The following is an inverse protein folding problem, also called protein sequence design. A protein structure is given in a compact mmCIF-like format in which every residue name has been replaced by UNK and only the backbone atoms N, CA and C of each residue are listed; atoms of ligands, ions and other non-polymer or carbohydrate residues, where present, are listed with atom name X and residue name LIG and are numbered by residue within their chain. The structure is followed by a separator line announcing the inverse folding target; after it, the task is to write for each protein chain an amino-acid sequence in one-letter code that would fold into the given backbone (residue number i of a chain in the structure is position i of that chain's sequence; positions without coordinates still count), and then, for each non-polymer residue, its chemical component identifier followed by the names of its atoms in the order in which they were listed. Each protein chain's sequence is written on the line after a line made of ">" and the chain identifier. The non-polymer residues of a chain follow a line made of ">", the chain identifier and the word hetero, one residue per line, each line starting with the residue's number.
data_IF_118681543445
#
_entry.id   IF_118681543445
#
_cell.length_a   1.000
_cell.length_b   1.000
_cell.length_c   1.000
_cell.angle_alpha   90.00
_cell.angle_beta   90.00
_cell.angle_gamma   90.00
#
_symmetry.space_group_name_H-M   'P 1'
#
loop_
_entity.id
_entity.type
_entity.pdbx_description
1 polymer ?
#
# COMPACT_ATOMS: atom_id res chain seq x y z
N UNK A 1 2.23 -15.57 -7.77
CA UNK A 1 2.48 -13.99 -6.49
C UNK A 1 1.74 -13.21 -7.24
N UNK A 2 0.53 -12.19 -6.40
CA UNK A 2 -0.17 -11.25 -7.08
C UNK A 2 0.32 -10.05 -6.55
N UNK A 3 1.23 -9.57 -5.40
CA UNK A 3 1.35 -8.56 -5.15
C UNK A 3 2.78 -8.65 -3.75
N UNK A 4 3.66 -7.45 -4.02
CA UNK A 4 4.77 -7.84 -2.83
C UNK A 4 4.09 -6.04 -1.89
N UNK A 5 3.69 -6.38 -0.51
CA UNK A 5 3.41 -5.21 0.26
C UNK A 5 4.27 -4.37 1.22
N UNK A 6 5.17 -3.74 0.97
CA UNK A 6 6.56 -3.54 2.09
C UNK A 6 7.29 -5.01 2.65
N UNK A 7 6.41 -5.75 3.88
CA UNK A 7 7.03 -7.10 4.18
C UNK A 7 5.86 -7.93 3.96
N UNK A 8 4.87 -8.02 2.99
CA UNK A 8 4.18 -8.97 2.64
C UNK A 8 3.72 -9.38 1.49
N UNK A 9 3.60 -10.55 1.39
CA UNK A 9 3.50 -11.17 0.10
C UNK A 9 2.05 -11.43 -0.09
N UNK A 10 0.92 -11.45 -1.20
CA UNK A 10 -0.27 -11.87 -1.15
C UNK A 10 -0.15 -13.08 -2.29
N UNK A 11 -0.59 -14.26 -2.48
CA UNK A 11 -0.45 -15.19 -3.08
C UNK A 11 -1.82 -15.85 -3.43
N UNK A 12 -2.61 -15.64 -4.82
CA UNK A 12 -3.57 -16.48 -4.68
C UNK A 12 -2.79 -17.90 -6.05
N UNK A 13 -4.10 -18.67 -5.43
CA UNK A 13 -3.80 -20.09 -5.66
C UNK A 13 -5.44 -20.39 -6.71
N UNK A 14 -5.64 -19.88 -7.88
CA UNK A 14 -6.70 -19.86 -8.79
C UNK A 14 -7.70 -21.53 -8.81
N UNK A 15 -8.90 -21.18 -8.42
CA UNK A 15 -9.62 -23.11 -8.81
C UNK A 15 -9.28 -23.55 -9.81
N UNK A 16 -8.61 -24.64 -10.20
CA UNK A 16 -8.37 -25.38 -11.20
C UNK A 16 -9.46 -26.66 -11.47
N UNK A 17 -8.61 -27.27 -12.67
CA UNK A 17 -9.95 -28.38 -12.40
C UNK A 17 -9.33 -29.65 -11.84
N UNK A 18 -8.43 -29.49 -11.25
CA UNK A 18 -7.77 -30.82 -10.47
C UNK A 18 -8.28 -30.68 -8.68
N UNK A 19 -8.80 -29.43 -8.85
CA UNK A 19 -9.04 -29.24 -7.39
C UNK A 19 -8.42 -29.39 -6.16
N UNK A 20 -6.91 -29.35 -6.63
CA UNK A 20 -5.60 -29.32 -5.51
C UNK A 20 -4.87 -28.04 -5.65
N UNK A 21 -5.90 -27.03 -5.59
CA UNK A 21 -5.58 -25.49 -5.18
C UNK A 21 -5.44 -25.22 -3.88
N UNK A 22 -5.78 -25.43 -3.37
CA UNK A 22 -5.87 -25.17 -1.61
C UNK A 22 -4.49 -26.44 -1.40
N UNK A 23 -4.11 -27.76 -1.46
CA UNK A 23 -3.52 -28.84 -1.68
C UNK A 23 -1.97 -27.77 -1.90
N UNK A 24 -2.03 -27.27 -3.12
CA UNK A 24 -0.86 -27.04 -3.22
C UNK A 24 -0.26 -25.39 -3.14
N UNK A 25 -1.87 -24.67 -2.23
CA UNK A 25 -1.47 -23.72 -1.78
C UNK A 25 -0.54 -24.16 -0.15
N UNK A 26 -0.98 -25.12 0.38
CA UNK A 26 0.15 -25.50 1.89
C UNK A 26 1.20 -25.65 1.34
N UNK A 27 1.21 -26.46 0.63
CA UNK A 27 2.82 -27.54 0.32
C UNK A 27 3.52 -25.80 -0.06
N UNK A 28 3.27 -24.87 -0.83
CA UNK A 28 3.72 -23.69 -1.19
C UNK A 28 3.95 -23.16 0.14
N UNK A 29 3.40 -22.70 1.23
CA UNK A 29 3.53 -21.97 2.24
C UNK A 29 4.50 -22.93 3.28
N UNK A 30 4.77 -24.16 3.31
CA UNK A 30 5.57 -25.13 3.85
C UNK A 30 7.29 -24.93 3.10
N UNK A 31 6.96 -24.72 1.66
CA UNK A 31 7.97 -24.39 0.88
C UNK A 31 8.99 -23.63 1.41
N UNK A 32 7.76 -22.07 1.71
CA UNK A 32 8.40 -21.01 1.90
C UNK A 32 9.04 -20.89 3.56
N UNK A 33 8.45 -21.68 4.10
CA UNK A 33 9.03 -21.58 6.00
C UNK A 33 10.35 -22.37 5.63
N UNK A 34 10.70 -23.72 5.43
CA UNK A 34 11.67 -24.11 4.41
C UNK A 34 12.47 -22.99 4.47
N UNK A 35 12.80 -22.65 3.15
CA UNK A 35 13.34 -21.69 2.59
C UNK A 35 13.41 -20.45 3.53
N UNK A 36 12.96 -20.14 4.17
CA UNK A 36 13.29 -19.15 5.36
C UNK A 36 14.22 -19.08 5.94
N UNK A 37 14.66 -20.79 6.87
CA UNK A 37 15.19 -21.48 7.56
C UNK A 37 16.82 -20.67 6.93
N UNK A 38 16.78 -20.64 5.76
CA UNK A 38 18.14 -19.82 5.52
C UNK A 38 18.36 -18.49 5.99
N UNK A 39 17.97 -17.87 5.70
CA UNK A 39 17.88 -16.15 6.43
C UNK A 39 17.35 -16.38 8.09
N UNK A 40 17.69 -17.05 8.67
CA UNK A 40 17.71 -17.45 10.24
C UNK A 40 18.87 -16.59 11.60
N UNK A 41 19.66 -16.72 10.48
CA UNK A 41 20.92 -15.90 10.63
C UNK A 41 21.63 -14.76 9.43
N UNK A 42 21.10 -14.00 9.69
CA UNK A 42 22.21 -12.96 8.89
C UNK A 42 23.42 -11.84 9.32
N UNK A 43 24.53 -12.45 9.40
CA UNK A 43 25.37 -11.46 9.87
C UNK A 43 25.64 -10.31 8.87
N UNK A 44 25.39 -9.58 9.98
CA UNK A 44 25.68 -7.85 9.21
C UNK A 44 26.80 -7.47 10.14
N UNK A 45 27.50 -5.92 10.18
CA UNK A 45 28.04 -5.44 10.79
C UNK A 45 27.36 -4.46 12.40
N UNK A 46 25.83 -4.66 12.26
CA UNK A 46 25.11 -4.34 13.45
C UNK A 46 24.80 -5.41 14.51
N UNK A 47 25.17 -6.58 14.38
CA UNK A 47 24.90 -8.08 14.75
C UNK A 47 24.00 -8.56 13.77
N UNK A 48 23.90 -10.05 14.60
CA UNK A 48 22.76 -11.04 13.76
C UNK A 48 21.68 -10.88 13.71
N UNK A 49 20.66 -10.93 12.88
CA UNK A 49 19.58 -10.41 12.38
C UNK A 49 18.97 -12.15 12.14
N UNK A 50 17.64 -12.13 12.17
CA UNK A 50 16.76 -13.47 12.31
C UNK A 50 15.70 -13.02 11.37
N UNK A 51 15.82 -13.29 10.44
CA UNK A 51 14.70 -13.41 9.05
C UNK A 51 13.59 -14.54 9.69
N UNK A 52 12.21 -14.15 9.52
CA UNK A 52 11.35 -15.01 9.56
C UNK A 52 9.73 -14.56 9.22
N UNK A 53 8.75 -15.64 8.79
CA UNK A 53 7.82 -15.48 7.77
C UNK A 53 6.56 -15.94 8.78
N UNK A 54 5.44 -15.48 8.70
CA UNK A 54 4.00 -15.84 8.90
C UNK A 54 3.58 -16.39 7.66
N UNK A 55 2.50 -17.66 7.33
CA UNK A 55 1.69 -17.63 6.80
C UNK A 55 0.59 -17.88 7.02
N UNK A 56 -0.44 -17.01 5.94
CA UNK A 56 -1.62 -17.59 6.46
C UNK A 56 -2.59 -18.18 5.15
N UNK A 57 -3.71 -19.05 5.45
CA UNK A 57 -4.10 -19.21 4.24
C UNK A 57 -5.61 -19.31 4.44
N UNK A 58 -6.58 -18.99 3.81
CA UNK A 58 -8.02 -18.70 3.81
C UNK A 58 -8.43 -19.22 2.23
N UNK A 59 -9.53 -19.66 2.38
CA UNK A 59 -10.57 -20.32 1.12
C UNK A 59 -11.89 -19.52 0.84
N UNK A 60 -12.20 -19.07 -0.24
CA UNK A 60 -13.75 -18.57 -0.25
C UNK A 60 -13.69 -17.93 -1.89
N UNK A 61 -15.31 -16.88 -1.39
CA UNK A 61 -15.58 -16.25 -3.13
C UNK A 61 -14.57 -15.29 -2.78
N UNK A 62 -14.29 -14.36 -3.60
CA UNK A 62 -13.87 -12.80 -4.13
C UNK A 62 -14.10 -12.51 -5.37
N UNK A 63 -14.20 -11.23 -5.72
CA UNK A 63 -14.40 -10.49 -7.17
C UNK A 63 -12.68 -10.26 -7.15
N UNK A 64 -12.64 -10.27 -8.74
CA UNK A 64 -10.91 -9.36 -9.06
C UNK A 64 -11.83 -8.52 -10.28
N UNK A 65 -11.42 -7.76 -10.34
CA UNK A 65 -11.46 -6.34 -11.58
C UNK A 65 -10.23 -5.84 -11.70
N UNK A 66 -10.29 -5.43 -12.94
CA UNK A 66 -9.14 -4.26 -13.60
C UNK A 66 -9.95 -2.87 -13.50
N UNK A 67 -9.54 -1.84 -12.55
CA UNK A 67 -10.36 -0.83 -12.40
C UNK A 67 -9.26 0.42 -12.99
N UNK A 68 -9.61 1.57 -13.16
CA UNK A 68 -8.97 2.49 -14.07
C UNK A 68 -8.96 3.08 -15.51
N UNK A 69 -8.53 3.49 -15.85
CA UNK A 69 -8.60 3.90 -17.52
C UNK A 69 -7.69 3.23 -18.47
N UNK A 70 -7.94 3.19 -19.53
CA UNK A 70 -6.87 2.68 -20.47
C UNK A 70 -5.25 2.64 -19.96
N UNK A 71 -5.37 4.39 -19.83
CA UNK A 71 -3.94 4.95 -19.87
C UNK A 71 -3.62 4.20 -18.12
N UNK A 72 -4.33 3.92 -17.32
CA UNK A 72 -3.88 3.94 -15.64
C UNK A 72 -4.73 2.89 -15.32
N UNK A 73 -4.59 1.29 -15.32
CA UNK A 73 -5.36 0.64 -14.59
C UNK A 73 -4.74 -0.51 -13.35
N UNK A 74 -5.10 -0.47 -12.55
CA UNK A 74 -5.02 -1.48 -11.09
C UNK A 74 -5.98 -2.77 -11.07
N UNK A 75 -4.91 -4.03 -10.91
CA UNK A 75 -5.89 -5.26 -10.57
C UNK A 75 -5.88 -5.46 -9.46
N UNK A 76 -7.35 -5.19 -8.88
CA UNK A 76 -7.88 -5.57 -7.53
C UNK A 76 -8.63 -6.90 -7.18
N UNK A 77 -8.17 -7.71 -5.88
CA UNK A 77 -9.25 -8.11 -5.07
C UNK A 77 -9.83 -7.94 -4.86
N UNK A 78 -11.06 -8.30 -4.11
CA UNK A 78 -11.89 -7.56 -3.50
C UNK A 78 -13.10 -8.93 -2.56
N UNK A 79 -13.61 -8.22 -1.68
CA UNK A 79 -14.67 -9.36 -0.88
C UNK A 79 -13.19 -10.04 0.54
N UNK A 80 -14.31 -10.41 1.55
CA UNK A 80 -13.40 -10.82 3.07
C UNK A 80 -12.99 -11.81 2.53
N UNK A 81 -13.05 -12.94 1.94
CA UNK A 81 -11.73 -13.80 1.55
C UNK A 81 -10.15 -13.32 1.62
N UNK A 82 -10.03 -12.07 1.19
CA UNK A 82 -8.85 -11.80 1.35
C UNK A 82 -8.69 -10.94 2.49
N UNK A 83 -9.53 -10.81 3.06
CA UNK A 83 -9.38 -10.43 4.68
C UNK A 83 -8.86 -11.25 5.62
N UNK A 84 -9.60 -12.61 5.38
CA UNK A 84 -9.81 -13.38 6.17
C UNK A 84 -7.94 -14.36 6.16
N UNK A 85 -7.33 -14.15 5.05
CA UNK A 85 -6.30 -14.74 4.33
C UNK A 85 -5.57 -13.88 5.14
N UNK A 86 -5.52 -12.57 5.54
CA UNK A 86 -4.76 -11.56 6.43
C UNK A 86 -4.54 -11.37 7.71
N UNK A 87 -5.74 -12.03 8.11
CA UNK A 87 -6.43 -12.83 9.59
C UNK A 87 -5.27 -13.69 10.16
N UNK A 88 -5.56 -14.86 8.70
CA UNK A 88 -4.81 -16.23 9.11
C UNK A 88 -3.26 -15.70 9.43
N UNK A 89 -3.17 -14.93 8.81
CA UNK A 89 -1.46 -14.71 9.12
C UNK A 89 -1.41 -13.55 10.23
N UNK A 90 -1.93 -12.73 10.59
CA UNK A 90 -2.04 -12.11 11.68
C UNK A 90 -2.11 -13.19 13.03
N UNK A 91 -2.69 -14.47 13.02
CA UNK A 91 -2.92 -15.17 13.80
C UNK A 91 -2.12 -16.36 14.12
N UNK A 92 -0.91 -16.37 13.24
CA UNK A 92 0.08 -17.46 12.68
C UNK A 92 1.31 -17.13 13.29
N UNK A 93 1.75 -18.34 13.62
CA UNK A 93 3.29 -18.08 14.25
C UNK A 93 4.29 -18.11 13.41
N UNK A 94 5.54 -17.53 14.31
CA UNK A 94 6.74 -17.11 13.47
C UNK A 94 7.12 -18.78 12.51
N UNK A 95 7.74 -19.49 11.31
CA UNK A 95 7.93 -20.23 11.22
C UNK A 95 6.44 -21.61 10.66
N UNK A 96 5.54 -20.87 10.93
CA UNK A 96 4.21 -21.83 10.96
C UNK A 96 3.55 -21.52 9.77
N UNK A 97 2.11 -22.27 9.13
CA UNK A 97 1.60 -22.16 8.34
C UNK A 97 0.11 -22.64 8.98
N UNK A 98 -0.53 -21.26 8.59
CA UNK A 98 -1.96 -21.34 9.81
C UNK A 98 -2.88 -21.16 8.40
N UNK A 99 -4.24 -21.94 8.60
CA UNK A 99 -5.34 -22.10 8.07
C UNK A 99 -6.94 -21.74 8.84
N UNK A 100 -7.34 -21.01 8.02
CA UNK A 100 -9.13 -20.58 9.10
C UNK A 100 -9.59 -21.98 9.01
N UNK A 101 -10.45 -22.33 9.83
CA UNK A 101 -11.52 -23.97 10.06
C UNK A 101 -11.97 -24.00 8.22
N UNK A 102 -12.54 -23.19 7.67
CA UNK A 102 -13.05 -23.35 6.15
C UNK A 102 -12.02 -24.45 5.43
N UNK A 103 -10.64 -23.56 5.21
CA UNK A 103 -9.92 -24.37 4.73
C UNK A 103 -9.23 -25.62 5.15
N UNK A 104 -9.11 -25.71 6.56
CA UNK A 104 -8.41 -27.15 7.14
C UNK A 104 -9.45 -28.02 6.72
N UNK A 105 -10.82 -27.77 6.83
CA UNK A 105 -11.58 -28.73 6.50
C UNK A 105 -11.48 -29.13 4.59
N UNK A 106 -11.35 -28.49 4.09
CA UNK A 106 -10.87 -28.86 2.83
C UNK A 106 -10.01 -29.68 2.37
N UNK A 107 -8.37 -30.07 3.47
CA UNK A 107 -7.44 -30.48 3.33
C UNK A 107 -6.77 -31.30 4.52
N UNK A 108 -7.30 -31.79 5.42
CA UNK A 108 -7.42 -32.41 6.72
C UNK A 108 -7.10 -33.84 6.52
N UNK A 109 -7.49 -34.46 6.04
CA UNK A 109 -7.01 -35.59 5.09
C UNK A 109 -5.80 -35.91 4.75
N UNK A 110 -4.97 -34.61 3.93
CA UNK A 110 -3.92 -34.59 3.66
C UNK A 110 -2.86 -34.35 3.80
N UNK A 111 -2.61 -33.73 4.84
CA UNK A 111 -1.68 -33.40 5.92
C UNK A 111 -2.39 -33.19 7.72
N UNK A 112 -1.07 -32.88 8.43
CA UNK A 112 -1.48 -33.31 10.01
C UNK A 112 -1.44 -31.81 10.67
N UNK A 113 -2.14 -31.54 11.67
CA UNK A 113 -1.84 -30.34 12.11
C UNK A 113 -2.26 -30.17 13.54
N UNK A 114 -2.01 -29.36 14.24
CA UNK A 114 -2.12 -29.12 15.68
C UNK A 114 -2.62 -27.34 15.41
N UNK A 115 -3.57 -27.80 16.90
CA UNK A 115 -4.38 -26.92 17.61
C UNK A 115 -3.67 -25.28 17.66
N UNK A 116 -4.20 -24.22 16.95
CA UNK A 116 -3.78 -22.73 16.91
C UNK A 116 -4.45 -22.20 18.00
N UNK A 117 -4.38 -20.70 17.49
CA UNK A 117 -5.47 -19.93 17.90
C UNK A 117 -7.53 -20.38 17.66
N UNK A 118 -8.04 -20.58 18.60
CA UNK A 118 -9.23 -20.54 18.20
C UNK A 118 -10.06 -19.78 17.16
N UNK A 119 -10.35 -21.41 16.15
CA UNK A 119 -10.92 -20.82 14.83
C UNK A 119 -9.74 -21.11 13.58
N UNK A 120 -8.74 -21.47 14.33
CA UNK A 120 -7.58 -21.76 13.26
C UNK A 120 -7.04 -22.85 13.35
N UNK A 121 -5.89 -23.94 12.45
CA UNK A 121 -5.43 -24.93 12.31
C UNK A 121 -3.90 -24.44 11.80
N UNK A 122 -2.82 -25.30 12.98
CA UNK A 122 -1.12 -25.08 12.10
C UNK A 122 -0.84 -26.35 11.34
N UNK A 123 -0.47 -25.92 10.62
CA UNK A 123 0.32 -27.31 9.54
C UNK A 123 1.21 -27.91 10.40
N UNK A 124 1.66 -29.06 10.46
CA UNK A 124 2.72 -29.96 10.74
C UNK A 124 3.57 -30.05 9.57
N UNK A 125 5.00 -29.52 9.64
CA UNK A 125 5.61 -29.80 8.68
C UNK A 125 6.36 -31.22 8.50
N UNK A 126 5.76 -32.51 8.72
CA UNK A 126 6.10 -33.94 8.71
C UNK A 126 6.74 -34.33 7.32
N UNK A 127 6.48 -33.54 5.92
CA UNK A 127 6.29 -34.15 4.21
C UNK A 127 8.01 -34.30 4.66
N UNK A 128 8.02 -35.30 3.16
CA UNK A 128 9.40 -35.56 2.76
C UNK A 128 9.49 -34.73 1.65
N UNK A 129 10.72 -34.15 1.54
CA UNK A 129 11.07 -33.16 0.20
C UNK A 129 10.70 -33.80 -1.08
N UNK A 130 10.58 -35.27 -1.14
CA UNK A 130 9.63 -35.53 -2.42
C UNK A 130 8.29 -35.21 -2.46
N UNK A 131 7.78 -35.49 -1.39
CA UNK A 131 5.75 -34.98 -1.43
C UNK A 131 5.68 -33.74 -0.88
N UNK A 132 6.54 -33.28 -0.67
CA UNK A 132 6.47 -31.31 -0.63
C UNK A 132 6.43 -31.30 -2.08
N UNK A 133 7.15 -31.74 -3.18
CA UNK A 133 7.72 -31.69 -4.15
C UNK A 133 8.51 -30.61 -4.57
N UNK A 134 9.38 -30.82 -5.82
CA UNK A 134 10.73 -29.95 -6.26
C UNK A 134 10.72 -28.71 -6.68
N UNK A 135 11.90 -28.15 -6.32
CA UNK A 135 11.60 -26.81 -6.32
C UNK A 135 12.08 -26.58 -8.06
N UNK A 136 11.60 -26.88 -8.59
CA UNK A 136 11.76 -26.72 -10.41
C UNK A 136 10.90 -25.56 -10.25
N UNK A 137 11.60 -24.19 -10.24
CA UNK A 137 11.04 -22.88 -10.90
C UNK A 137 11.17 -23.23 -12.64
N UNK A 138 10.52 -24.39 -13.22
CA UNK A 138 10.19 -23.82 -14.43
C UNK A 138 9.65 -22.33 -14.18
N UNK A 139 10.26 -21.60 -14.81
CA UNK A 139 9.93 -20.43 -15.86
C UNK A 139 8.94 -20.81 -16.64
N UNK A 140 7.56 -20.94 -16.88
CA UNK A 140 7.12 -21.88 -17.47
C UNK A 140 7.24 -21.56 -19.20
N UNK A 141 8.17 -22.80 -19.42
CA UNK A 141 9.00 -22.71 -20.54
C UNK A 141 8.98 -21.78 -21.73
N UNK A 142 9.41 -20.46 -21.17
CA UNK A 142 9.12 -19.41 -22.37
C UNK A 142 9.61 -20.39 -24.18
N UNK A 143 8.70 -20.50 -24.52
CA UNK A 143 8.55 -20.73 -25.85
C UNK A 143 8.94 -19.47 -26.16
N UNK A 144 10.21 -19.22 -26.60
CA UNK A 144 10.87 -18.20 -27.18
C UNK A 144 9.80 -18.26 -28.35
N UNK A 145 8.94 -17.41 -28.45
CA UNK A 145 8.58 -16.95 -29.67
C UNK A 145 9.39 -16.45 -30.57
N UNK A 146 9.16 -17.35 -31.63
CA UNK A 146 10.22 -17.40 -32.57
C UNK A 146 10.10 -15.74 -33.30
N UNK A 147 10.90 -15.15 -32.74
CA UNK A 147 11.20 -13.40 -33.54
C UNK A 147 10.32 -13.02 -34.85
N UNK A 148 8.87 -12.74 -34.74
CA UNK A 148 8.17 -12.73 -36.10
C UNK A 148 9.49 -11.94 -37.63
N UNK A 149 10.37 -11.46 -36.60
CA UNK A 149 11.34 -10.70 -37.94
C UNK A 149 12.22 -11.70 -38.43
N UNK A 150 12.49 -12.77 -37.93
CA UNK A 150 13.08 -14.18 -38.41
C UNK A 150 11.90 -15.08 -39.64
N UNK A 151 11.01 -14.53 -39.55
CA UNK A 151 9.81 -15.55 -40.36
C UNK A 151 9.44 -14.01 -41.94
N UNK A 152 9.47 -12.80 -41.63
CA UNK A 152 8.96 -11.58 -42.69
C UNK A 152 9.82 -10.53 -42.13
N UNK A 153 10.83 -10.40 -43.09
CA UNK A 153 11.42 -9.23 -42.91
C UNK A 153 11.26 -8.10 -44.20
N UNK A 154 10.36 -8.16 -44.61
CA UNK A 154 9.76 -7.20 -45.50
C UNK A 154 9.69 -5.98 -44.73
N UNK A 155 9.26 -4.91 -45.47
CA UNK A 155 8.99 -3.76 -44.34
C UNK A 155 7.30 -3.90 -43.66
N UNK A 156 6.57 -4.69 -44.32
CA UNK A 156 5.24 -4.98 -44.16
C UNK A 156 5.00 -5.86 -42.65
N UNK A 157 5.95 -6.83 -42.86
CA UNK A 157 6.36 -7.69 -41.93
C UNK A 157 6.65 -7.29 -40.34
N UNK A 158 7.80 -6.00 -40.84
CA UNK A 158 8.17 -5.49 -39.43
C UNK A 158 7.50 -4.68 -39.20
N UNK A 159 7.05 -3.63 -39.71
CA UNK A 159 5.53 -2.86 -39.44
C UNK A 159 4.10 -3.88 -38.64
N UNK A 160 4.39 -4.96 -38.96
CA UNK A 160 2.83 -5.86 -38.52
C UNK A 160 3.42 -6.27 -36.76
N UNK A 161 4.84 -7.12 -37.13
CA UNK A 161 5.33 -7.51 -36.33
C UNK A 161 5.53 -5.99 -34.99
N UNK A 162 6.15 -5.02 -35.38
CA UNK A 162 5.88 -4.16 -34.38
C UNK A 162 4.83 -3.24 -33.64
N UNK A 163 3.63 -3.67 -34.73
CA UNK A 163 2.15 -3.63 -34.22
C UNK A 163 1.92 -4.39 -32.88
N UNK A 164 1.77 -5.36 -33.77
CA UNK A 164 1.62 -6.83 -32.47
C UNK A 164 2.15 -6.32 -31.44
N UNK A 165 3.57 -6.30 -31.21
CA UNK A 165 4.45 -6.24 -30.22
C UNK A 165 3.80 -4.81 -29.04
N UNK A 166 3.63 -3.75 -30.04
CA UNK A 166 2.28 -2.83 -29.31
C UNK A 166 1.77 -3.31 -28.42
N UNK A 167 0.61 -4.04 -29.49
CA UNK A 167 -0.69 -4.85 -28.93
C UNK A 167 -0.75 -5.47 -27.42
N UNK A 168 0.21 -6.23 -27.45
CA UNK A 168 1.09 -6.90 -26.77
C UNK A 168 1.19 -6.55 -25.42
N UNK A 169 2.36 -5.31 -25.21
CA UNK A 169 3.05 -4.71 -24.57
C UNK A 169 1.95 -3.41 -23.52
N UNK A 170 1.02 -2.78 -24.47
CA UNK A 170 0.32 -1.39 -24.16
C UNK A 170 -0.57 -1.81 -23.13
N UNK A 171 -1.59 -2.50 -23.28
CA UNK A 171 -2.41 -2.93 -21.50
C UNK A 171 -1.56 -3.48 -20.29
N UNK A 172 -0.42 -4.06 -20.72
CA UNK A 172 0.79 -4.16 -19.38
C UNK A 172 1.06 -2.78 -19.08
N UNK A 173 1.54 -2.18 -19.81
CA UNK A 173 1.65 -0.86 -19.09
C UNK A 173 1.03 -0.35 -18.78
N UNK A 174 -0.09 -0.08 -18.87
CA UNK A 174 -1.05 0.76 -18.22
C UNK A 174 -1.34 0.29 -16.80
N UNK A 175 -0.76 -1.01 -16.15
CA UNK A 175 -0.67 -1.46 -14.83
C UNK A 175 0.54 -0.66 -14.57
N UNK A 176 1.69 0.08 -14.97
CA UNK A 176 2.88 0.34 -14.11
C UNK A 176 2.38 1.97 -14.26
N UNK A 177 2.70 2.72 -13.12
CA UNK A 177 2.54 4.15 -12.89
C UNK A 177 3.76 4.63 -14.18
N UNK A 178 3.22 5.98 -14.34
CA UNK A 178 4.58 6.25 -15.57
C UNK A 178 5.50 6.42 -14.87
N UNK A 179 5.80 6.89 -13.94
CA UNK A 179 6.98 7.42 -13.99
C UNK A 179 8.53 6.35 -13.16
N UNK A 180 7.42 5.40 -12.79
CA UNK A 180 8.30 3.89 -12.66
C UNK A 180 8.85 3.19 -14.24
N UNK A 181 8.22 3.56 -15.35
CA UNK A 181 8.44 3.04 -16.93
C UNK A 181 9.06 4.02 -17.50
N UNK A 182 8.91 5.24 -16.94
CA UNK A 182 9.97 6.15 -17.46
C UNK A 182 11.58 5.61 -17.20
N UNK A 183 11.61 5.55 -15.56
CA UNK A 183 13.20 4.76 -15.34
C UNK A 183 13.08 3.26 -16.00
N UNK A 184 12.42 2.52 -15.96
CA UNK A 184 12.85 1.74 -16.50
C UNK A 184 13.51 1.82 -18.30
N UNK A 185 12.75 2.60 -19.20
CA UNK A 185 12.91 3.17 -20.10
C UNK A 185 14.35 3.55 -20.19
N UNK A 186 14.75 4.51 -19.06
CA UNK A 186 16.31 5.47 -18.89
C UNK A 186 17.01 4.56 -18.73
N UNK A 187 16.77 3.34 -17.65
CA UNK A 187 18.26 2.27 -17.54
C UNK A 187 18.01 1.38 -18.37
N UNK A 188 17.63 1.46 -19.79
CA UNK A 188 17.88 0.24 -20.95
C UNK A 188 18.80 -0.76 -20.75
N UNK A 189 19.95 0.10 -20.57
CA UNK A 189 21.69 -0.75 -20.79
C UNK A 189 21.45 -2.02 -19.85
N UNK A 190 20.73 -1.66 -17.98
CA UNK A 190 20.78 -2.47 -17.07
C UNK A 190 19.97 -3.19 -17.06
N UNK A 191 18.66 -2.47 -17.03
CA UNK A 191 16.98 -3.00 -17.05
C UNK A 191 16.96 -2.90 -15.55
N UNK A 192 17.64 -2.84 -14.27
CA UNK A 192 17.13 -2.48 -13.29
C UNK A 192 17.14 -1.04 -12.72
N UNK A 193 16.17 -0.50 -11.79
CA UNK A 193 16.23 0.74 -10.92
C UNK A 193 17.29 0.66 -9.83
N UNK A 194 18.18 1.65 -9.88
CA UNK A 194 19.24 1.42 -9.04
C UNK A 194 18.54 1.39 -7.20
N UNK A 195 19.42 0.99 -6.50
CA UNK A 195 18.76 1.15 -5.20
C UNK A 195 18.89 2.87 -4.56
N UNK A 196 17.68 3.74 -3.98
CA UNK A 196 17.86 4.90 -3.18
C UNK A 196 17.53 4.66 -2.04
N UNK A 197 18.19 6.09 -1.30
CA UNK A 197 17.75 6.52 0.05
C UNK A 197 16.73 7.59 -0.07
N UNK A 198 15.72 8.00 -0.40
CA UNK A 198 15.40 9.30 -0.67
C UNK A 198 14.65 9.47 0.91
N UNK A 199 13.75 10.58 0.27
CA UNK A 199 13.36 11.20 2.11
C UNK A 199 12.11 11.29 1.45
N UNK A 200 11.06 10.32 1.00
CA UNK A 200 9.58 11.15 0.47
C UNK A 200 8.53 11.73 1.30
N UNK A 201 7.89 12.21 1.06
CA UNK A 201 6.50 12.58 1.25
C UNK A 201 5.77 11.24 1.35
N UNK A 202 4.86 10.60 2.32
CA UNK A 202 3.95 9.53 1.75
C UNK A 202 2.66 9.59 2.54
N UNK A 203 1.89 9.27 1.58
CA UNK A 203 0.51 9.43 1.61
C UNK A 203 -0.28 8.03 1.44
N UNK A 204 -1.18 7.35 2.67
CA UNK A 204 -1.78 6.36 2.82
C UNK A 204 -3.23 6.57 2.95
N UNK A 205 -4.35 6.05 1.82
CA UNK A 205 -5.55 6.56 2.08
C UNK A 205 -6.02 5.31 2.23
N UNK A 206 -6.48 4.63 3.31
CA UNK A 206 -7.53 3.71 3.38
C UNK A 206 -9.08 3.84 3.19
N UNK A 207 -9.44 3.40 2.06
CA UNK A 207 -11.18 3.95 1.47
C UNK A 207 -11.74 2.63 1.78
N UNK A 208 -13.04 2.85 2.72
CA UNK A 208 -13.82 2.15 2.82
C UNK A 208 -15.22 2.21 2.45
N UNK A 209 -16.22 0.60 2.64
CA UNK A 209 -17.29 0.58 2.35
C UNK A 209 -17.42 -0.10 0.75
N UNK A 210 -16.41 0.14 -0.22
CA UNK A 210 -16.77 -1.26 -1.16
C UNK A 210 -16.16 -2.00 -1.31
N UNK A 211 -14.81 -2.62 0.00
CA UNK A 211 -14.29 -4.07 0.21
C UNK A 211 -15.19 -4.79 1.04
N UNK A 212 -16.07 -4.01 1.84
CA UNK A 212 -17.17 -4.61 2.56
C UNK A 212 -18.77 -4.77 2.46
N UNK A 213 -18.63 -4.36 1.18
CA UNK A 213 -20.17 -4.18 0.24
C UNK A 213 -20.27 -5.62 -0.57
N UNK A 214 -18.99 -6.04 -1.14
CA UNK A 214 -18.80 -7.18 -2.06
C UNK A 214 -19.61 -8.83 -1.05
N UNK A 215 -19.41 -8.61 -0.24
CA UNK A 215 -20.21 -10.01 0.57
C UNK A 215 -21.36 -9.59 0.49
N UNK A 216 -22.10 -8.85 0.21
CA UNK A 216 -23.57 -8.38 0.42
C UNK A 216 -24.14 -8.26 -0.95
N UNK A 217 -23.40 -8.30 -1.90
CA UNK A 217 -23.42 -7.52 -3.36
C UNK A 217 -24.30 -8.78 -4.19
N UNK A 218 -24.84 -8.40 -5.16
CA UNK A 218 -25.87 -9.91 -5.73
C UNK A 218 -25.13 -9.22 -6.93
N UNK A 219 -24.86 -10.59 -8.23
CA UNK A 219 -23.72 -10.51 -8.99
C UNK A 219 -24.32 -9.49 -10.02
N UNK A 220 -25.52 -8.90 -9.98
CA UNK A 220 -25.62 -7.92 -11.57
C UNK A 220 -25.32 -6.84 -10.72
N UNK A 221 -25.34 -6.60 -9.82
CA UNK A 221 -24.65 -5.62 -9.36
C UNK A 221 -23.21 -5.37 -9.19
N UNK A 222 -22.34 -6.36 -9.23
CA UNK A 222 -20.87 -5.78 -9.28
C UNK A 222 -20.36 -5.09 -10.16
N UNK A 223 -20.59 -5.22 -11.75
CA UNK A 223 -20.31 -3.81 -12.76
C UNK A 223 -20.76 -3.11 -11.95
N UNK A 224 -21.50 -2.30 -11.34
CA UNK A 224 -21.42 -0.76 -10.46
C UNK A 224 -20.54 -0.39 -9.73
N UNK A 225 -20.62 -1.32 -8.59
CA UNK A 225 -18.91 -1.55 -7.64
C UNK A 225 -18.10 -1.36 -8.05
N UNK A 226 -17.35 -1.64 -9.71
CA UNK A 226 -16.56 -2.20 -10.17
C UNK A 226 -16.30 -0.69 -10.45
N UNK A 227 -17.22 -0.58 -11.31
CA UNK A 227 -17.42 1.18 -11.83
C UNK A 227 -17.19 2.20 -11.05
N UNK A 228 -17.96 2.81 -9.94
CA UNK A 228 -17.53 3.17 -8.47
C UNK A 228 -15.49 3.16 -8.18
N UNK A 229 -15.33 1.89 -7.90
CA UNK A 229 -14.34 1.92 -7.80
C UNK A 229 -13.51 2.53 -9.00
N UNK A 230 -13.40 2.22 -9.75
CA UNK A 230 -13.24 2.75 -11.11
C UNK A 230 -13.03 4.01 -11.48
N UNK A 231 -14.05 4.39 -11.10
CA UNK A 231 -14.34 6.68 -11.11
C UNK A 231 -13.71 6.86 -9.99
N UNK A 232 -13.53 6.65 -8.69
CA UNK A 232 -12.92 6.64 -7.59
C UNK A 232 -11.35 6.52 -7.64
N UNK A 233 -10.76 5.62 -8.20
CA UNK A 233 -9.39 5.71 -8.57
C UNK A 233 -8.85 6.34 -9.68
N UNK A 234 -9.97 6.29 -10.59
CA UNK A 234 -9.09 7.49 -11.70
C UNK A 234 -9.13 8.84 -11.10
N UNK A 235 -10.03 9.66 -10.52
CA UNK A 235 -9.81 10.51 -9.64
C UNK A 235 -8.95 10.75 -8.83
N UNK A 236 -8.79 9.96 -8.10
CA UNK A 236 -7.53 10.19 -7.10
C UNK A 236 -6.21 10.03 -7.85
N UNK A 237 -5.83 9.05 -8.95
CA UNK A 237 -4.88 8.99 -9.57
C UNK A 237 -4.33 10.66 -10.30
N UNK A 238 -5.43 10.76 -11.29
CA UNK A 238 -5.44 12.41 -11.88
C UNK A 238 -4.72 13.30 -11.00
N UNK A 239 -5.50 13.53 -9.72
CA UNK A 239 -4.75 14.46 -8.90
C UNK A 239 -3.69 14.14 -7.94
N UNK A 240 -3.00 12.89 -7.99
CA UNK A 240 -1.86 12.43 -7.58
C UNK A 240 -0.89 12.92 -8.78
N UNK A 241 -1.04 12.66 -9.97
CA UNK A 241 -0.04 12.57 -11.06
C UNK A 241 -0.14 14.25 -11.29
N UNK A 242 -1.11 14.77 -11.05
CA UNK A 242 -1.25 16.39 -11.45
C UNK A 242 -0.03 17.20 -10.35
N UNK A 243 0.12 16.76 -9.51
CA UNK A 243 0.91 16.90 -8.01
C UNK A 243 2.16 16.49 -8.62
N UNK A 244 2.32 15.42 -9.55
CA UNK A 244 3.79 15.36 -9.35
C UNK A 244 4.24 14.02 -8.35
N UNK A 245 2.97 13.44 -8.22
CA UNK A 245 3.27 12.32 -7.40
C UNK A 245 2.69 11.25 -7.66
N UNK A 246 2.95 9.68 -7.11
CA UNK A 246 2.51 8.35 -7.90
C UNK A 246 2.05 7.43 -6.73
N UNK A 247 0.31 7.10 -7.63
CA UNK A 247 -0.48 6.28 -6.86
C UNK A 247 0.42 5.01 -7.37
N UNK A 248 1.26 3.89 -6.51
CA UNK A 248 1.98 2.63 -6.43
C UNK A 248 0.93 1.80 -6.99
N UNK A 249 -0.10 1.28 -5.73
CA UNK A 249 -0.98 0.70 -5.58
C UNK A 249 -1.93 0.40 -4.70
N UNK A 250 -3.50 -0.24 -5.42
CA UNK A 250 -4.32 -0.47 -4.68
C UNK A 250 -4.14 -1.71 -3.80
N UNK A 251 -4.13 -1.91 -2.59
CA UNK A 251 -4.26 -3.50 -1.69
C UNK A 251 -5.26 -3.57 -0.67
N UNK A 252 -6.11 -4.35 -0.41
CA UNK A 252 -6.98 -4.92 0.45
C UNK A 252 -6.22 -4.73 1.98
N UNK A 253 -6.65 -3.73 2.92
CA UNK A 253 -6.60 -3.61 4.36
C UNK A 253 -6.98 -4.37 4.78
N UNK A 254 -7.28 -5.00 6.28
CA UNK A 254 -8.25 -5.23 6.96
C UNK A 254 -9.56 -4.71 7.18
N UNK A 255 -9.26 -3.59 6.93
CA UNK A 255 -10.47 -2.42 7.34
C UNK A 255 -10.53 -1.46 6.11
N UNK A 256 -10.83 -2.29 4.78
CA UNK A 256 -10.75 -1.70 3.64
C UNK A 256 -9.69 -1.64 2.22
N UNK A 257 -9.87 -0.60 1.75
CA UNK A 257 -8.69 -0.31 0.31
C UNK A 257 -7.38 0.16 0.41
N UNK A 258 -6.28 0.06 0.80
CA UNK A 258 -4.80 1.02 0.92
C UNK A 258 -4.49 1.49 0.04
N UNK A 259 -4.14 3.07 -0.44
CA UNK A 259 -3.71 3.05 -1.54
C UNK A 259 -2.35 4.08 -1.26
N UNK A 260 -1.18 3.50 -1.57
CA UNK A 260 0.49 4.14 -1.03
C UNK A 260 0.91 4.77 -2.24
N UNK A 261 0.62 6.81 -1.75
CA UNK A 261 0.79 7.35 -2.65
C UNK A 261 2.49 8.22 -2.22
N UNK A 262 3.46 8.31 -3.14
CA UNK A 262 4.62 9.17 -2.87
C UNK A 262 4.55 10.27 -3.22
N UNK A 263 5.12 10.97 -2.97
CA UNK A 263 6.26 12.32 -3.43
C UNK A 263 7.25 12.67 -3.22
N UNK A 264 8.51 12.71 -4.19
CA UNK A 264 10.00 13.25 -3.67
C UNK A 264 10.54 11.76 -3.93
N UNK A 265 9.88 10.72 -4.84
CA UNK A 265 10.08 9.22 -5.32
C UNK A 265 9.30 8.80 -6.40
N UNK A 266 10.35 8.79 -7.50
CA UNK A 266 11.46 8.43 -7.70
C UNK A 266 11.77 10.36 -8.17
N UNK A 267 10.44 10.72 -8.47
CA UNK A 267 10.73 12.50 -9.32
C UNK A 267 10.98 13.40 -8.41
N UNK A 268 11.40 14.57 -8.34
CA UNK A 268 11.99 14.91 -7.10
C UNK A 268 11.41 16.53 -6.99
N UNK A 269 10.46 17.11 -6.36
CA UNK A 269 10.12 18.70 -6.56
C UNK A 269 10.21 19.37 -5.46
N UNK A 270 10.90 20.70 -5.05
CA UNK A 270 11.27 21.02 -4.23
C UNK A 270 10.12 21.43 -2.88
N UNK A 271 9.09 21.13 -3.20
CA UNK A 271 7.67 21.55 -2.96
C UNK A 271 6.78 20.09 -2.29
N UNK A 272 7.28 19.02 -2.91
CA UNK A 272 7.03 17.78 -2.42
C UNK A 272 5.66 17.12 -0.73
N UNK A 273 6.28 17.58 0.39
CA UNK A 273 5.56 17.52 0.96
C UNK A 273 4.87 18.15 1.12
N UNK A 274 4.40 19.69 0.80
CA UNK A 274 3.27 20.55 0.46
C UNK A 274 2.44 19.75 -0.71
N UNK A 275 2.63 19.61 -1.75
CA UNK A 275 1.83 18.59 -2.96
C UNK A 275 1.31 17.40 -1.89
N UNK A 276 1.99 16.35 -1.33
CA UNK A 276 1.09 15.41 -0.40
C UNK A 276 0.40 15.62 0.39
N UNK A 277 0.01 17.31 1.15
CA UNK A 277 -0.56 17.82 2.05
C UNK A 277 -2.13 17.92 0.97
N UNK A 278 -1.82 18.72 0.19
CA UNK A 278 -3.03 18.96 -0.75
C UNK A 278 -3.80 17.92 -1.24
N UNK A 279 -2.47 16.79 -1.62
CA UNK A 279 -3.60 15.78 -2.41
C UNK A 279 -3.86 15.17 -1.79
N UNK A 280 -3.58 14.91 -0.15
CA UNK A 280 -4.78 14.32 0.50
C UNK A 280 -5.68 14.78 1.24
N UNK A 281 -6.13 16.27 0.84
CA UNK A 281 -7.11 16.86 1.08
C UNK A 281 -8.04 16.80 0.15
N UNK A 282 -7.68 16.90 -1.35
CA UNK A 282 -8.12 16.57 -2.34
C UNK A 282 -8.97 15.39 -2.42
N UNK A 283 -8.43 14.20 -2.35
CA UNK A 283 -8.77 12.61 -1.99
C UNK A 283 -9.93 12.43 -1.18
N UNK A 284 -9.53 13.12 0.19
CA UNK A 284 -10.46 13.43 0.78
C UNK A 284 -12.18 13.85 0.31
N UNK A 285 -12.13 15.34 -0.46
CA UNK A 285 -13.10 15.96 -1.10
C UNK A 285 -13.56 15.17 -2.33
N UNK A 286 -13.00 14.61 -3.09
CA UNK A 286 -13.52 13.50 -3.74
C UNK A 286 -14.26 12.46 -3.50
N UNK A 287 -14.24 11.63 -2.37
CA UNK A 287 -14.79 10.62 -1.74
C UNK A 287 -15.96 10.89 -1.01
N UNK A 288 -16.02 12.53 -0.46
CA UNK A 288 -16.95 12.91 -0.12
C UNK A 288 -18.24 13.18 -1.11
N UNK A 289 -17.63 13.76 -2.45
CA UNK A 289 -18.55 14.20 -3.22
C UNK A 289 -19.19 12.92 -4.07
N UNK A 290 -18.65 11.63 -3.97
CA UNK A 290 -18.76 10.16 -4.77
C UNK A 290 -20.55 10.05 -4.23
N UNK A 291 -21.35 9.45 -5.23
CA UNK A 291 -22.46 9.47 -4.37
C UNK A 291 -22.51 7.78 -4.14
N UNK A 292 -23.21 7.97 -2.89
CA UNK A 292 -23.52 6.59 -2.32
C UNK A 292 -24.00 5.16 -3.14
N UNK A 293 -23.38 4.05 -3.32
CA UNK A 293 -23.47 2.54 -4.14
C UNK A 293 -24.62 2.11 -3.52
N UNK A 294 -25.91 1.74 -3.78
CA UNK A 294 -27.03 0.86 -3.79
C UNK A 294 -26.26 -0.90 -3.85
N UNK A 295 -26.40 -1.13 -2.67
CA UNK A 295 -25.63 -2.75 -2.82
C UNK A 295 -27.01 -3.39 -1.88
N UNK A 296 -27.67 -4.20 -2.47
CA UNK A 296 -28.64 -4.99 -2.23
C UNK A 296 -29.60 -3.93 -1.37
N UNK A 297 -30.38 -2.85 -2.37
CA UNK A 297 -31.32 -2.32 -1.93
C UNK A 297 -31.06 -1.27 -0.80
N UNK A 298 -29.80 -0.98 -0.13
CA UNK A 298 -29.24 -0.01 0.47
C UNK A 298 -28.30 0.67 0.16
N UNK A 299 -28.46 1.82 0.34
CA UNK A 299 -27.03 2.87 0.34
C UNK A 299 -25.74 2.38 0.96
N UNK A 300 -24.70 2.17 0.73
CA UNK A 300 -23.54 2.60 1.07
C UNK A 300 -22.81 3.64 0.80
N UNK A 301 -22.49 4.70 1.97
CA UNK A 301 -21.41 5.90 1.90
C UNK A 301 -20.10 5.12 1.68
N UNK A 302 -19.17 5.95 0.60
CA UNK A 302 -17.62 5.52 0.67
C UNK A 302 -17.16 6.89 2.13
N UNK A 303 -15.99 6.57 2.79
CA UNK A 303 -15.27 7.15 3.25
C UNK A 303 -14.10 6.86 3.39
N UNK A 304 -13.27 7.79 4.15
CA UNK A 304 -11.64 7.62 3.79
C UNK A 304 -11.12 7.53 5.06
N UNK A 305 -9.89 7.23 5.44
CA UNK A 305 -8.95 7.89 6.37
C UNK A 305 -7.72 8.28 5.78
N UNK A 306 -6.78 8.80 5.96
CA UNK A 306 -5.87 9.52 5.37
C UNK A 306 -4.66 9.62 6.47
N UNK A 307 -3.40 8.98 6.29
CA UNK A 307 -2.47 9.30 7.09
C UNK A 307 -1.43 9.76 6.08
N UNK A 308 -0.92 11.07 6.78
CA UNK A 308 0.63 11.38 5.87
C UNK A 308 2.06 11.62 6.58
N UNK A 309 2.67 10.98 6.10
CA UNK A 309 4.01 11.13 6.81
C UNK A 309 5.42 11.42 6.00
N UNK A 310 6.34 12.25 5.86
CA UNK A 310 7.72 12.45 5.85
C UNK A 310 9.00 12.42 5.98
N UNK A 311 9.96 11.45 5.65
CA UNK A 311 10.82 10.87 6.12
C UNK A 311 12.20 10.13 5.63
N UNK A 312 13.23 9.82 6.01
CA UNK A 312 14.28 8.78 4.96
C UNK A 312 13.09 7.93 4.62
N UNK A 313 13.58 7.08 3.79
CA UNK A 313 13.46 5.44 3.00
C UNK A 313 14.33 5.08 2.24
N UNK A 314 13.77 3.66 1.91
CA UNK A 314 14.86 2.93 1.18
C UNK A 314 14.03 2.69 0.18
N UNK A 315 14.35 2.77 -1.83
CA UNK A 315 13.73 2.69 -2.83
C UNK A 315 14.41 1.79 -3.61
N UNK A 316 14.02 0.48 -4.23
CA UNK A 316 14.53 0.05 -5.07
C UNK A 316 13.77 -0.87 -6.19
N UNK A 317 14.10 -1.84 -7.03
CA UNK A 317 13.51 -2.75 -7.42
C UNK A 317 13.65 -3.50 -6.77
N UNK A 318 12.47 -4.53 -6.29
CA UNK A 318 12.49 -5.92 -5.51
C UNK A 318 12.11 -7.19 -6.27
N UNK A 319 12.92 -8.53 -6.14
CA UNK A 319 12.06 -9.48 -6.92
C UNK A 319 13.17 -10.46 -7.68
N UNK A 320 12.99 -11.42 -8.28
CA UNK A 320 13.75 -12.18 -9.03
C UNK A 320 14.57 -11.44 -9.92
N UNK A 321 16.07 -11.64 -10.46
CA UNK A 321 16.39 -10.70 -11.71
C UNK A 321 15.79 -11.07 -12.86
N UNK A 322 15.33 -12.86 -12.88
CA UNK A 322 14.77 -12.89 -14.44
C UNK A 322 13.58 -12.83 -14.48
N UNK A 323 12.51 -12.52 -13.28
CA UNK A 323 11.33 -12.94 -12.86
C UNK A 323 11.09 -11.93 -12.68
N UNK A 324 9.91 -11.91 -11.49
CA UNK A 324 8.63 -10.77 -11.23
C UNK A 324 9.73 -10.03 -10.22
N UNK A 325 9.13 -8.72 -10.37
CA UNK A 325 10.07 -7.78 -9.52
C UNK A 325 8.79 -6.04 -10.16
N UNK A 326 9.29 -5.86 -8.68
CA UNK A 326 8.31 -4.43 -8.22
C UNK A 326 9.27 -3.51 -7.76
N UNK A 327 9.12 -2.14 -8.14
CA UNK A 327 9.64 -1.27 -7.31
C UNK A 327 8.95 -1.15 -6.01
N UNK A 328 9.62 -0.90 -5.42
CA UNK A 328 9.07 -0.75 -3.99
C UNK A 328 10.14 0.69 -3.17
N UNK A 329 8.95 1.03 -2.25
CA UNK A 329 9.44 1.75 -1.25
C UNK A 329 9.01 1.62 0.40
N UNK A 330 10.03 1.26 1.46
CA UNK A 330 10.73 0.88 2.31
C UNK A 330 10.70 1.59 3.30
N UNK A 331 10.73 1.48 4.84
CA UNK A 331 11.19 1.91 6.07
C UNK A 331 9.98 2.44 6.96
N UNK A 332 10.57 3.22 7.93
CA UNK A 332 9.72 3.42 9.41
C UNK A 332 8.92 4.32 9.28
N UNK A 333 9.16 5.19 8.22
CA UNK A 333 8.58 6.23 7.37
C UNK A 333 7.26 6.29 6.93
N UNK A 334 7.15 4.88 6.23
CA UNK A 334 5.97 4.25 5.46
C UNK A 334 4.93 3.74 6.53
N UNK A 335 5.77 2.78 6.92
CA UNK A 335 5.15 2.10 8.36
C UNK A 335 4.27 2.94 9.31
N UNK A 336 4.74 4.26 9.58
CA UNK A 336 4.38 5.93 10.58
C UNK A 336 3.17 6.01 9.64
N UNK A 337 3.30 6.06 8.49
CA UNK A 337 1.87 7.05 7.34
C UNK A 337 0.70 5.51 7.47
N UNK A 338 0.87 4.53 7.27
CA UNK A 338 0.15 3.85 7.80
C UNK A 338 -0.71 3.21 8.54
N UNK A 339 0.02 3.63 9.61
CA UNK A 339 -0.13 3.27 10.94
C UNK A 339 -1.03 4.93 11.63
N UNK A 340 -0.96 6.31 11.05
CA UNK A 340 -1.55 7.78 11.29
C UNK A 340 -2.82 7.06 10.57
N UNK A 341 -2.65 6.62 9.22
CA UNK A 341 -3.90 6.17 8.59
C UNK A 341 -4.99 5.21 9.53
N UNK A 342 -4.83 4.47 10.04
CA UNK A 342 -5.29 3.53 10.97
C UNK A 342 -5.83 4.03 12.02
N UNK A 343 -5.09 5.31 12.74
CA UNK A 343 -5.51 5.78 13.83
C UNK A 343 -6.79 7.32 13.43
N UNK A 344 -6.69 7.76 12.03
CA UNK A 344 -7.39 8.66 11.63
C UNK A 344 -8.93 7.93 11.75
N UNK A 345 -9.98 8.76 12.23
CA UNK A 345 -11.38 8.70 12.14
C UNK A 345 -11.59 8.88 10.95
N UNK A 346 -12.62 8.04 10.82
CA UNK A 346 -13.54 7.80 9.59
C UNK A 346 -14.11 9.12 9.15
N UNK A 347 -13.88 9.81 7.78
CA UNK A 347 -14.22 11.25 7.66
C UNK A 347 -15.11 11.48 7.37
N UNK A 348 -16.56 11.15 8.24
CA UNK A 348 -17.43 11.65 8.27
C UNK A 348 -18.04 12.58 8.48
N UNK A 349 -17.27 13.59 8.98
CA UNK A 349 -17.64 15.10 9.55
C UNK A 349 -17.29 15.90 8.24
N UNK A 350 -17.60 17.19 8.27
CA UNK A 350 -16.90 18.58 7.51
C UNK A 350 -16.20 19.52 7.80
N UNK A 351 -15.33 19.32 9.21
CA UNK A 351 -14.58 19.95 9.83
C UNK A 351 -13.04 19.20 10.02
N UNK A 352 -11.96 19.77 8.84
CA UNK A 352 -10.78 19.29 9.40
C UNK A 352 -9.90 20.04 10.21
N UNK A 353 -9.13 19.28 11.18
CA UNK A 353 -7.61 19.32 11.80
C UNK A 353 -6.55 18.91 11.65
N UNK A 354 -5.83 20.14 10.84
CA UNK A 354 -4.21 19.96 10.35
C UNK A 354 -3.53 19.82 11.83
N UNK A 355 -2.75 19.08 11.62
CA UNK A 355 -1.72 19.26 12.72
C UNK A 355 -0.66 18.67 11.80
N UNK A 356 0.58 20.13 12.14
CA UNK A 356 1.88 19.74 12.00
C UNK A 356 2.45 19.59 13.33
N UNK A 357 3.34 18.37 13.69
CA UNK A 357 3.87 18.22 14.87
C UNK A 357 5.37 17.28 14.49
N UNK A 358 6.31 18.47 14.93
CA UNK A 358 7.64 17.83 14.78
C UNK A 358 7.71 16.77 15.76
N UNK A 359 8.59 15.83 15.32
CA UNK A 359 9.23 14.33 16.10
C UNK A 359 10.53 14.12 15.76
N UNK A 360 11.35 14.13 15.92
CA UNK A 360 12.82 13.80 16.62
C UNK A 360 13.35 14.35 15.10
N UNK A 361 13.26 15.54 14.49
CA UNK A 361 14.00 15.83 13.01
C UNK A 361 12.64 16.06 12.12
N UNK A 362 11.87 15.07 11.89
CA UNK A 362 10.57 14.94 10.76
C UNK A 362 9.86 15.72 11.14
N UNK A 363 9.19 16.30 10.03
CA UNK A 363 7.93 16.94 9.97
C UNK A 363 6.95 15.97 9.69
N UNK A 364 5.89 15.47 10.99
CA UNK A 364 4.68 15.52 10.33
C UNK A 364 3.14 15.98 10.40
N UNK A 365 3.07 15.29 9.39
CA UNK A 365 1.57 16.06 8.53
C UNK A 365 0.70 15.24 9.15
N UNK A 366 -0.77 15.43 10.20
CA UNK A 366 -1.54 14.65 9.91
C UNK A 366 -3.05 15.26 9.89
N UNK A 367 -3.75 14.71 9.42
CA UNK A 367 -5.07 14.74 8.77
C UNK A 367 -5.91 13.83 9.88
N UNK A 368 -6.38 15.21 11.35
CA UNK A 368 -7.52 14.29 12.12
C UNK A 368 -8.41 14.91 11.92
N UNK A 369 -9.75 13.86 11.94
CA UNK A 369 -11.01 14.02 12.40
C UNK A 369 -11.33 13.65 13.94
N UNK A 370 -12.07 14.12 14.54
CA UNK A 370 -12.09 14.19 16.34
C UNK A 370 -12.46 13.35 17.10
N UNK A 371 -11.80 12.37 17.72
CA UNK A 371 -12.05 12.42 19.34
C UNK A 371 -11.24 11.43 19.65
N UNK A 372 -10.83 12.42 20.98
CA UNK A 372 -10.27 11.96 22.12
C UNK A 372 -10.58 10.58 23.27
N UNK A 373 -10.55 9.27 22.75
CA UNK A 373 -10.96 8.61 23.53
C UNK A 373 -9.72 8.55 24.77
N UNK A 374 -10.25 8.95 26.03
CA UNK A 374 -9.16 8.84 27.16
C UNK A 374 -7.97 7.69 27.82
N UNK A 375 -7.00 7.89 26.86
CA UNK A 375 -6.27 6.21 27.16
C UNK A 375 -4.91 6.87 26.59
N UNK A 376 -3.61 6.81 27.49
CA UNK A 376 -2.17 7.46 27.49
C UNK A 376 -1.67 6.69 26.63
N UNK A 377 -1.41 7.05 25.71
CA UNK A 377 -0.11 6.75 24.66
C UNK A 377 1.21 6.56 24.90
N UNK A 378 1.33 5.66 26.39
CA UNK A 378 3.05 5.16 26.54
C UNK A 378 3.80 4.68 25.51
N UNK A 379 5.09 4.85 25.33
CA UNK A 379 5.79 4.79 23.91
C UNK A 379 6.53 3.31 24.41
N UNK A 380 6.57 2.25 23.60
CA UNK A 380 7.40 1.20 23.81
C UNK A 380 8.53 1.00 24.64
N UNK A 381 9.31 -0.06 25.94
CA UNK A 381 9.71 0.42 26.46
C UNK A 381 11.47 0.38 26.18
N UNK A 382 12.01 0.40 24.87
CA UNK A 382 13.04 0.27 24.05
C UNK A 382 13.28 2.16 23.88
N UNK A 383 12.37 2.98 24.24
CA UNK A 383 12.52 4.02 24.08
C UNK A 383 12.80 5.07 25.51
N UNK A 384 14.23 4.41 26.01
CA UNK A 384 14.77 5.18 27.20
C UNK A 384 16.04 5.74 27.15
N UNK A 385 16.10 6.81 26.48
CA UNK A 385 17.49 7.83 27.21
C UNK A 385 16.49 9.12 27.59
N UNK A 386 17.75 8.89 28.99
CA UNK A 386 17.73 9.87 29.81
C UNK A 386 17.90 11.32 29.08
N UNK A 387 17.01 12.03 29.76
CA UNK A 387 16.86 13.89 29.22
C UNK A 387 16.17 13.98 27.93
N UNK A 388 15.19 14.13 28.14
CA UNK A 388 14.66 15.27 26.82
C UNK A 388 13.12 15.73 27.71
N UNK A 389 12.93 16.98 28.49
CA UNK A 389 11.36 17.18 28.81
C UNK A 389 10.52 17.87 27.72
N UNK A 390 9.46 16.30 27.68
CA UNK A 390 8.26 16.52 26.85
C UNK A 390 7.11 17.43 27.24
N UNK A 391 7.00 18.30 26.31
CA UNK A 391 6.12 19.12 26.14
C UNK A 391 4.84 19.23 25.70
N UNK A 392 3.78 18.69 26.31
CA UNK A 392 2.30 18.68 25.99
C UNK A 392 1.86 19.85 26.14
N UNK A 393 1.63 20.17 24.87
CA UNK A 393 0.53 21.59 24.26
C UNK A 393 -0.48 21.59 24.80
N UNK A 394 -1.38 21.91 25.34
CA UNK A 394 -2.93 22.00 25.36
C UNK A 394 -3.49 23.80 24.87
N UNK A 395 -4.36 24.20 23.72
CA UNK A 395 -4.89 25.34 23.85
C UNK A 395 -6.21 25.27 24.70
N UNK A 396 -6.43 26.58 25.22
CA UNK A 396 -7.37 26.89 25.88
C UNK A 396 -7.98 28.26 24.96
N UNK A 397 -9.53 28.48 24.43
CA UNK A 397 -10.03 29.79 24.01
C UNK A 397 -10.12 30.63 25.45
N UNK A 398 -9.12 31.89 24.64
CA UNK A 398 -10.17 33.47 25.39
C UNK A 398 -9.11 34.09 24.64
N UNK A 399 -9.69 35.09 23.57
CA UNK A 399 -9.63 37.07 22.77
C UNK A 399 -8.17 37.10 22.81
N UNK A 400 -8.40 38.31 22.37
CA UNK A 400 -8.31 38.86 21.08
C UNK A 400 -6.98 40.18 20.59
N UNK A 401 -7.65 40.06 18.84
CA UNK A 401 -7.08 41.15 17.95
C UNK A 401 -5.57 41.51 18.21
N UNK A 402 -5.10 41.74 17.00
CA UNK A 402 -4.28 42.54 16.09
C UNK A 402 -2.05 41.91 17.12
N UNK A 403 -1.30 41.56 16.57
CA UNK A 403 0.09 41.96 15.78
C UNK A 403 0.30 40.77 16.02
N UNK A 404 1.23 40.48 14.83
CA UNK A 404 2.34 39.15 15.03
C UNK A 404 3.54 39.65 14.36
N UNK A 405 4.55 38.91 15.88
CA UNK A 405 5.76 38.94 15.20
C UNK A 405 6.46 38.17 15.32
N UNK A 406 7.44 38.01 14.28
CA UNK A 406 8.07 36.65 14.07
C UNK A 406 9.73 36.88 14.78
N UNK A 407 10.23 35.68 15.43
CA UNK A 407 11.23 35.42 15.64
C UNK A 407 12.09 34.27 15.58
N UNK A 408 12.94 33.60 14.68
CA UNK A 408 13.63 32.61 14.40
C UNK A 408 15.09 32.32 15.15
N UNK A 409 15.06 31.24 16.05
CA UNK A 409 16.61 31.00 15.81
C UNK A 409 17.10 29.97 15.37
N UNK A 410 18.33 30.26 14.44
CA UNK A 410 18.82 29.81 13.42
C UNK A 410 19.83 28.24 14.18
N UNK A 411 19.54 27.23 12.99
CA UNK A 411 20.37 26.69 12.52
C UNK A 411 19.19 25.02 12.10
N UNK A 412 19.96 24.72 10.82
CA UNK A 412 20.17 23.55 10.10
C UNK A 412 18.20 23.68 9.23
N UNK A 413 18.16 24.44 8.15
CA UNK A 413 16.94 24.24 7.41
C UNK A 413 17.59 25.20 6.63
N UNK A 414 18.13 25.75 4.92
CA UNK A 414 17.93 26.32 4.23
C UNK A 414 16.32 26.95 4.25
N UNK A 415 16.54 28.25 4.21
CA UNK A 415 15.85 29.33 4.81
C UNK A 415 14.69 29.25 3.78
N UNK A 416 14.48 28.88 2.50
CA UNK A 416 13.66 29.74 1.42
C UNK A 416 12.62 28.26 1.72
N UNK A 417 12.95 27.06 2.20
CA UNK A 417 11.63 26.14 2.06
C UNK A 417 10.67 26.53 3.75
N UNK A 418 10.68 26.85 4.24
CA UNK A 418 9.71 27.30 5.76
C UNK A 418 9.16 28.37 5.29
N UNK A 419 10.08 29.37 4.61
CA UNK A 419 9.27 31.02 4.47
C UNK A 419 8.16 30.40 3.20
N UNK A 420 8.25 29.91 2.28
CA UNK A 420 7.41 29.28 0.80
C UNK A 420 5.81 28.95 2.07
N UNK A 421 5.88 28.06 2.68
CA UNK A 421 4.95 27.35 3.21
C UNK A 421 3.82 28.58 4.08
N UNK A 422 4.78 29.30 5.51
CA UNK A 422 3.83 30.24 6.09
C UNK A 422 3.57 31.47 5.24
N UNK A 423 3.96 31.74 3.69
CA UNK A 423 3.55 32.92 3.43
C UNK A 423 2.13 32.63 2.48
N UNK A 424 1.90 31.30 2.44
CA UNK A 424 0.78 30.55 1.55
C UNK A 424 -0.24 30.60 1.91
N UNK A 425 -0.06 29.98 3.17
CA UNK A 425 -0.80 30.08 4.53
C UNK A 425 -1.59 31.66 4.81
N UNK A 426 -0.88 32.06 4.78
CA UNK A 426 -0.94 33.54 4.89
C UNK A 426 -1.76 34.23 3.60
N UNK A 427 -1.78 33.95 2.01
CA UNK A 427 -2.44 34.20 1.05
C UNK A 427 -3.69 33.33 0.79
N UNK A 428 -3.73 32.01 1.10
CA UNK A 428 -4.87 31.24 0.74
C UNK A 428 -5.70 31.36 1.59
N UNK A 429 -6.42 32.38 2.56
CA UNK A 429 -7.22 32.41 3.81
C UNK A 429 -8.15 32.22 3.06
N UNK A 430 -8.89 32.17 1.87
CA UNK A 430 -10.30 32.52 1.46
C UNK A 430 -10.85 30.78 1.10
N UNK A 431 -9.79 29.68 1.19
CA UNK A 431 -10.39 28.15 1.39
C UNK A 431 -10.55 27.63 2.85
N UNK A 432 -9.70 28.73 3.52
CA UNK A 432 -9.87 28.13 4.77
C UNK A 432 -11.26 28.83 5.60
N UNK A 433 -11.84 28.14 6.39
CA UNK A 433 -13.26 28.56 7.02
C UNK A 433 -12.65 29.54 8.27
N UNK A 434 -13.35 30.93 8.35
CA UNK A 434 -13.06 31.98 8.72
C UNK A 434 -13.05 31.99 10.35
N UNK A 435 -12.68 30.24 11.00
CA UNK A 435 -13.10 30.36 12.12
C UNK A 435 -11.86 29.23 12.75
N UNK A 436 -10.73 29.18 11.89
CA UNK A 436 -9.70 27.98 12.30
C UNK A 436 -8.38 29.42 12.37
N UNK A 437 -8.18 29.35 13.86
CA UNK A 437 -7.00 29.76 14.87
C UNK A 437 -6.17 29.32 14.46
N UNK A 438 -5.12 29.43 13.86
CA UNK A 438 -3.22 28.96 13.45
C UNK A 438 -2.60 29.64 15.28
N UNK A 439 -2.44 29.25 16.20
CA UNK A 439 -1.15 29.25 17.33
C UNK A 439 -0.15 28.65 17.08
N UNK A 440 0.68 29.01 16.16
CA UNK A 440 2.43 28.24 16.49
C UNK A 440 3.21 28.92 17.41
N UNK A 441 3.24 28.40 18.62
CA UNK A 441 4.62 28.38 19.52
C UNK A 441 5.76 28.04 19.04
#
# INVERSE_FOLDING_TARGET
>A
MLEFTGDALLILFPKDRSGKDVERAVRAGLRMQRAMKHFEKIETPLGVFSLGMRVGLHTGKFLTANIGTAERMEYVLLGNTVLQAKHAESQSMRGRVCLTNETYELVKDDFNFEPGQPGYMLVLDDLTTGHLGEYELFSSTRRRSIPVILLDSSREGIIHAIRQGIERVAPLAAHMPLQVLEIQLESTGTRTIPPNFPTPATVFVNLRGLTESIDQTLPNEYNDIVGCFSEAFSEINAVVESKGGILKKVTCHLSGSDMAIYFGTPKVYPDYPLRAAETALAVRNIIQQLPPIQVNGAPIQLYCQIGVNYGPTFSAEIGEPRGRREFNVLGDTINTAARLMNRAEPTRSSLPKLFLKRQRGNWILIIWGISLSKGKLRPPPFMRSPRSTDKLFRVHHHLPKNTAVVKYPRKTMRRNECFNLARWVGKNSKWIPRNALYEIK
#
